data_IF_046728262982
#
_entry.id   IF_046728262982
#
_cell.length_a   1.000
_cell.length_b   1.000
_cell.length_c   1.000
_cell.angle_alpha   90.00
_cell.angle_beta   90.00
_cell.angle_gamma   90.00
#
_symmetry.space_group_name_H-M   'P 1'
#
loop_
_entity.id
_entity.type
_entity.pdbx_description
1 polymer ?
#
# COMPACT_ATOMS: atom_id res chain seq x y z
N UNK A 1 -13.04 24.95 -26.93
CA UNK A 1 -12.51 25.77 -26.02
C UNK A 1 -11.13 25.33 -26.52
N UNK A 2 -10.16 26.57 -27.43
CA UNK A 2 -8.51 26.68 -27.62
C UNK A 2 -8.04 26.82 -26.63
N UNK A 3 -7.19 25.79 -26.83
CA UNK A 3 -6.21 25.91 -25.64
C UNK A 3 -5.01 26.80 -25.48
N UNK A 4 -4.54 27.06 -24.52
CA UNK A 4 -3.11 28.32 -24.32
C UNK A 4 -1.77 27.56 -25.34
N UNK A 5 -1.13 27.98 -25.83
CA UNK A 5 0.04 27.66 -26.47
C UNK A 5 0.90 27.63 -25.52
N UNK A 6 1.03 26.89 -24.38
CA UNK A 6 2.45 26.03 -23.46
C UNK A 6 1.27 25.26 -23.28
N UNK A 7 0.28 24.55 -23.36
CA UNK A 7 -0.08 23.21 -23.11
C UNK A 7 0.34 22.32 -23.66
N UNK A 8 1.21 20.75 -23.14
CA UNK A 8 1.84 19.80 -23.28
C UNK A 8 1.01 19.06 -24.73
N UNK A 9 2.70 19.06 -25.57
CA UNK A 9 1.55 17.65 -26.60
C UNK A 9 0.19 16.54 -26.02
N UNK A 10 0.51 16.12 -25.26
CA UNK A 10 -0.14 15.04 -24.64
C UNK A 10 -1.16 15.09 -23.76
N UNK A 11 -1.61 17.16 -23.90
CA UNK A 11 -2.56 17.47 -22.95
C UNK A 11 -3.99 17.78 -24.10
N UNK A 12 -4.31 16.86 -25.08
CA UNK A 12 -5.64 17.54 -25.70
C UNK A 12 -6.61 17.08 -24.93
N UNK A 13 -7.74 17.33 -24.83
CA UNK A 13 -8.72 17.65 -24.48
C UNK A 13 -9.58 16.30 -25.35
N UNK A 14 -10.71 15.19 -24.75
CA UNK A 14 -11.12 14.43 -25.65
C UNK A 14 -12.30 15.64 -26.72
N UNK A 15 -11.82 15.39 -27.75
CA UNK A 15 -12.69 16.05 -28.83
C UNK A 15 -12.90 14.10 -29.58
N UNK A 16 -14.45 14.23 -29.44
CA UNK A 16 -14.51 13.57 -29.96
C UNK A 16 -14.11 12.78 -31.37
N UNK A 17 -13.66 12.31 -31.98
CA UNK A 17 -12.60 12.02 -32.99
C UNK A 17 -13.28 10.86 -33.26
N UNK A 18 -14.29 10.42 -34.26
CA UNK A 18 -14.54 9.81 -34.97
C UNK A 18 -14.62 8.60 -35.17
N UNK A 19 -14.40 7.29 -35.09
CA UNK A 19 -14.16 5.96 -36.00
C UNK A 19 -12.57 6.31 -36.54
N UNK A 20 -11.81 6.33 -35.81
CA UNK A 20 -10.20 5.84 -36.45
C UNK A 20 -9.97 4.69 -35.63
N UNK A 21 -10.10 3.54 -36.18
CA UNK A 21 -9.84 2.65 -35.76
C UNK A 21 -8.44 2.11 -35.99
N UNK A 22 -8.30 2.68 -34.14
CA UNK A 22 -7.04 2.71 -33.75
C UNK A 22 -6.21 0.88 -33.48
N UNK A 23 -5.42 0.97 -34.70
CA UNK A 23 -4.24 -0.28 -35.00
C UNK A 23 -4.38 -1.07 -33.39
N UNK A 24 -4.57 -2.65 -33.19
CA UNK A 24 -4.30 -2.67 -31.83
C UNK A 24 -2.93 -2.96 -31.91
N UNK A 25 -2.56 -2.65 -30.49
CA UNK A 25 -1.00 -2.82 -30.20
C UNK A 25 -1.36 -4.39 -30.59
N UNK A 26 -0.18 -4.64 -31.63
CA UNK A 26 -0.33 -6.12 -31.65
C UNK A 26 0.26 -7.05 -30.27
N UNK A 27 0.09 -8.39 -29.93
CA UNK A 27 0.49 -9.20 -29.30
C UNK A 27 1.90 -8.84 -29.24
N UNK A 28 2.65 -8.14 -28.77
CA UNK A 28 3.93 -8.11 -28.45
C UNK A 28 4.51 -8.33 -27.18
N UNK A 29 6.43 -9.16 -27.08
CA UNK A 29 6.69 -9.11 -25.68
C UNK A 29 6.46 -8.26 -25.41
N UNK A 30 6.26 -8.31 -23.49
CA UNK A 30 5.83 -7.16 -22.55
C UNK A 30 7.60 -6.06 -22.77
N UNK A 31 7.27 -4.66 -22.94
CA UNK A 31 7.90 -3.84 -22.76
C UNK A 31 9.14 -3.66 -22.32
N UNK A 32 9.12 -4.72 -21.15
CA UNK A 32 10.22 -4.26 -20.13
C UNK A 32 11.65 -5.39 -20.67
N UNK A 33 10.92 -6.48 -21.68
CA UNK A 33 11.82 -7.26 -22.02
C UNK A 33 12.84 -6.90 -23.06
N UNK A 34 12.82 -6.09 -23.79
CA UNK A 34 13.87 -5.89 -24.97
C UNK A 34 14.12 -4.34 -24.97
N UNK A 35 15.29 -3.84 -24.62
CA UNK A 35 16.39 -2.95 -25.28
C UNK A 35 15.65 -1.42 -25.08
N UNK A 36 15.44 -1.31 -23.54
CA UNK A 36 15.08 -0.05 -23.30
C UNK A 36 16.04 0.75 -22.22
N UNK A 37 16.11 2.27 -22.04
CA UNK A 37 17.04 2.56 -21.33
C UNK A 37 16.71 2.31 -20.02
N UNK A 38 17.84 2.17 -19.38
CA UNK A 38 17.63 2.21 -18.15
C UNK A 38 16.88 3.15 -17.19
N UNK A 39 16.61 4.70 -17.93
CA UNK A 39 15.88 5.60 -16.94
C UNK A 39 14.26 5.06 -17.56
N UNK A 40 13.91 4.79 -18.32
CA UNK A 40 12.36 3.95 -19.09
C UNK A 40 11.94 2.86 -17.78
N UNK A 41 13.06 2.22 -17.59
CA UNK A 41 12.68 1.18 -16.15
C UNK A 41 12.55 2.13 -14.79
N UNK A 42 13.32 2.58 -14.61
CA UNK A 42 13.45 3.77 -13.50
C UNK A 42 12.16 4.68 -13.15
N UNK A 43 11.90 4.83 -14.52
CA UNK A 43 10.29 5.55 -13.91
C UNK A 43 8.84 5.26 -14.70
N UNK A 44 9.14 3.74 -14.47
CA UNK A 44 7.93 3.10 -15.38
C UNK A 44 7.55 3.49 -16.87
N UNK A 45 7.76 4.44 -17.53
CA UNK A 45 7.83 5.38 -18.89
C UNK A 45 7.43 4.54 -19.82
N UNK A 46 7.81 2.86 -20.01
CA UNK A 46 7.14 1.67 -20.36
C UNK A 46 5.76 1.51 -20.99
N UNK A 47 5.14 1.97 -19.18
CA UNK A 47 3.34 1.60 -19.43
C UNK A 47 2.64 2.64 -20.05
N UNK A 48 3.87 4.14 -20.43
CA UNK A 48 2.92 4.96 -21.01
C UNK A 48 2.18 4.74 -22.26
N UNK A 49 2.48 4.03 -22.83
CA UNK A 49 2.01 3.06 -24.48
C UNK A 49 0.09 2.77 -24.27
N UNK A 50 0.51 1.98 -22.84
CA UNK A 50 -0.65 1.47 -22.32
C UNK A 50 -1.84 2.40 -22.27
N UNK A 51 -1.38 3.12 -21.63
CA UNK A 51 -1.82 4.15 -20.76
C UNK A 51 -2.50 5.43 -21.74
N UNK A 52 -1.87 5.37 -22.77
CA UNK A 52 -2.50 6.36 -23.87
C UNK A 52 -2.97 5.86 -24.80
N UNK A 53 -3.05 4.41 -24.73
CA UNK A 53 -4.48 4.07 -25.92
C UNK A 53 -5.42 3.56 -24.76
N UNK A 54 -5.52 3.69 -23.54
CA UNK A 54 -6.77 3.75 -22.50
C UNK A 54 -7.13 4.04 -22.48
N UNK A 55 -6.66 5.70 -22.85
CA UNK A 55 -7.44 7.28 -22.94
C UNK A 55 -8.19 7.01 -24.04
N UNK A 56 -7.48 6.64 -25.41
CA UNK A 56 -8.28 6.69 -26.70
C UNK A 56 -9.30 5.92 -26.75
N UNK A 57 -9.44 4.64 -26.15
CA UNK A 57 -10.60 3.54 -26.32
C UNK A 57 -10.68 2.95 -25.36
N UNK A 58 -11.51 2.09 -24.89
CA UNK A 58 -11.15 1.03 -23.85
C UNK A 58 -10.08 -0.09 -24.26
N UNK A 59 -9.81 -0.88 -22.83
CA UNK A 59 -8.73 -1.96 -23.49
C UNK A 59 -9.37 -3.40 -23.80
N UNK A 60 -9.25 -3.61 -24.56
CA UNK A 60 -9.63 -4.83 -25.30
C UNK A 60 -8.21 -5.89 -24.69
N UNK A 61 -8.81 -7.49 -24.57
CA UNK A 61 -7.50 -8.49 -24.17
C UNK A 61 -6.55 -8.24 -25.24
N UNK A 62 -6.75 -8.68 -26.56
CA UNK A 62 -5.62 -8.30 -27.62
C UNK A 62 -4.24 -6.94 -27.56
N UNK A 63 -4.80 -5.67 -26.65
CA UNK A 63 -4.08 -4.78 -26.29
C UNK A 63 -2.80 -5.20 -25.15
N UNK A 64 -3.30 -6.48 -24.66
CA UNK A 64 -2.41 -6.58 -23.44
C UNK A 64 -1.65 -7.66 -24.06
N UNK A 65 -0.16 -6.87 -23.17
CA UNK A 65 0.94 -7.70 -23.76
C UNK A 65 0.99 -9.11 -23.46
N UNK A 66 1.92 -9.94 -24.13
CA UNK A 66 1.98 -11.30 -23.82
C UNK A 66 3.25 -11.17 -22.83
N UNK A 67 2.99 -12.56 -21.71
CA UNK A 67 3.51 -12.60 -20.75
C UNK A 67 5.51 -13.26 -21.49
N UNK A 68 6.43 -13.01 -21.00
CA UNK A 68 7.62 -13.21 -21.36
C UNK A 68 8.14 -14.10 -21.40
N UNK A 69 8.84 -15.05 -21.93
CA UNK A 69 9.24 -16.64 -21.63
C UNK A 69 10.07 -16.37 -20.69
N UNK A 70 9.38 -17.66 -19.62
CA UNK A 70 9.93 -18.11 -18.50
C UNK A 70 9.27 -17.47 -17.38
N UNK A 71 8.12 -16.51 -17.42
CA UNK A 71 7.24 -16.23 -16.94
C UNK A 71 6.21 -16.20 -16.78
N UNK A 72 5.88 -17.98 -17.51
CA UNK A 72 4.30 -18.90 -17.40
C UNK A 72 4.46 -19.46 -15.81
N UNK A 73 3.70 -19.96 -15.42
CA UNK A 73 3.17 -20.42 -14.32
C UNK A 73 3.80 -22.14 -14.36
N UNK A 74 4.32 -22.62 -15.21
CA UNK A 74 5.02 -23.66 -15.28
C UNK A 74 6.10 -24.24 -15.25
N UNK A 75 6.86 -22.81 -15.57
CA UNK A 75 8.10 -22.77 -15.58
C UNK A 75 8.30 -22.40 -14.01
N UNK A 76 8.16 -21.43 -13.17
CA UNK A 76 8.40 -21.44 -11.64
C UNK A 76 7.66 -22.35 -11.08
N UNK A 77 6.84 -23.02 -11.27
CA UNK A 77 6.40 -24.46 -10.71
C UNK A 77 7.10 -25.67 -10.57
N UNK A 78 7.79 -25.85 -11.61
CA UNK A 78 8.53 -27.27 -12.33
C UNK A 78 9.70 -27.25 -11.18
N UNK A 79 10.54 -26.36 -10.54
CA UNK A 79 11.54 -26.59 -9.60
C UNK A 79 11.07 -26.66 -7.71
N UNK A 80 9.58 -26.30 -7.89
CA UNK A 80 8.79 -26.28 -6.32
C UNK A 80 7.84 -27.63 -6.60
N UNK A 81 7.50 -28.04 -7.57
CA UNK A 81 6.73 -29.37 -7.78
C UNK A 81 7.43 -30.33 -6.98
N UNK A 82 8.48 -30.77 -7.21
CA UNK A 82 9.40 -32.26 -6.67
C UNK A 82 9.64 -32.41 -4.69
N UNK A 83 9.12 -30.89 -3.95
CA UNK A 83 9.43 -30.61 -2.88
C UNK A 83 8.12 -30.62 -1.89
N UNK A 84 7.72 -31.87 -0.83
CA UNK A 84 6.79 -31.85 -0.25
C UNK A 84 6.86 -30.74 0.88
N UNK A 85 7.99 -30.61 1.51
CA UNK A 85 7.69 -29.20 2.34
C UNK A 85 8.42 -27.59 1.57
N UNK A 86 7.55 -26.52 2.31
CA UNK A 86 7.41 -25.48 1.94
C UNK A 86 9.13 -24.85 1.59
N UNK A 87 9.68 -25.21 2.68
CA UNK A 87 11.06 -24.11 2.96
C UNK A 87 11.96 -25.32 2.18
N UNK A 88 11.72 -26.33 1.50
CA UNK A 88 12.58 -26.92 0.48
C UNK A 88 12.05 -26.64 -0.93
N UNK A 89 10.85 -25.89 -1.30
CA UNK A 89 10.46 -26.11 -1.94
C UNK A 89 10.88 -24.65 -2.36
N UNK A 90 10.98 -23.55 -1.50
CA UNK A 90 11.43 -22.05 -1.16
C UNK A 90 13.11 -21.58 -1.52
N UNK A 91 13.49 -22.72 -1.22
CA UNK A 91 14.93 -22.85 -1.04
C UNK A 91 15.89 -22.63 -2.41
N UNK A 92 16.55 -22.09 -2.94
CA UNK A 92 17.09 -21.94 -4.54
C UNK A 92 16.18 -21.68 -4.87
N UNK A 93 14.92 -20.87 -5.16
CA UNK A 93 13.84 -20.82 -5.83
C UNK A 93 14.63 -19.36 -6.54
N UNK A 94 13.78 -18.99 -7.76
CA UNK A 94 14.03 -17.93 -8.65
C UNK A 94 12.72 -16.93 -7.41
N UNK A 95 11.81 -17.20 -6.67
CA UNK A 95 10.73 -16.54 -6.27
C UNK A 95 11.27 -15.90 -4.76
N UNK A 96 12.48 -16.77 -4.14
CA UNK A 96 13.29 -16.35 -2.84
C UNK A 96 13.89 -15.25 -2.93
N UNK A 97 14.84 -15.25 -4.21
CA UNK A 97 15.45 -14.32 -5.07
C UNK A 97 15.13 -12.79 -5.16
N UNK A 98 13.81 -13.31 -6.00
CA UNK A 98 12.97 -12.45 -6.00
C UNK A 98 12.21 -10.89 -4.65
N UNK A 99 12.11 -11.92 -3.36
CA UNK A 99 11.13 -11.63 -2.36
C UNK A 99 12.94 -11.08 -1.89
N UNK A 100 13.69 -11.46 -1.66
CA UNK A 100 14.97 -11.37 -1.09
C UNK A 100 15.43 -9.67 -1.47
N UNK A 101 14.88 -9.74 -2.86
CA UNK A 101 15.38 -8.31 -3.04
C UNK A 101 14.37 -7.24 -3.10
N UNK A 102 13.28 -7.62 -3.15
CA UNK A 102 11.93 -6.81 -2.59
C UNK A 102 12.46 -5.84 -1.18
N UNK A 103 12.71 -7.34 -0.33
CA UNK A 103 13.30 -6.94 0.85
C UNK A 103 14.60 -5.86 1.25
N UNK A 104 15.59 -5.71 0.59
CA UNK A 104 16.60 -4.83 0.00
C UNK A 104 15.98 -3.53 -0.55
N UNK A 105 15.14 -3.42 -1.36
CA UNK A 105 14.74 -2.38 -1.53
C UNK A 105 13.72 -1.42 -0.71
N UNK A 106 12.86 -2.32 -0.06
CA UNK A 106 12.55 -1.69 1.49
C UNK A 106 13.33 -0.91 2.45
N UNK A 107 14.54 -1.94 1.88
CA UNK A 107 15.70 -1.23 3.56
C UNK A 107 15.59 -0.40 3.10
N UNK A 108 16.45 -0.08 1.65
CA UNK A 108 16.62 1.37 0.90
C UNK A 108 15.51 2.39 1.06
N UNK A 109 14.29 1.96 0.92
CA UNK A 109 13.51 2.55 1.20
C UNK A 109 13.60 3.44 2.88
N UNK A 110 13.45 2.20 3.72
CA UNK A 110 13.25 2.89 5.13
C UNK A 110 14.34 4.22 5.59
N UNK A 111 15.77 3.15 5.05
CA UNK A 111 17.14 4.16 5.13
C UNK A 111 17.07 5.57 4.59
N UNK A 112 16.38 5.86 3.28
CA UNK A 112 15.99 6.97 2.79
C UNK A 112 14.82 7.77 3.73
N UNK A 113 13.85 7.15 4.35
CA UNK A 113 13.06 7.84 5.08
C UNK A 113 13.40 8.42 6.35
N UNK A 114 13.89 7.62 6.79
CA UNK A 114 15.15 8.00 8.28
C UNK A 114 16.03 9.39 8.07
N UNK A 115 16.32 9.41 6.86
CA UNK A 115 17.34 10.46 6.61
C UNK A 115 16.53 11.68 6.86
N UNK A 116 14.95 11.92 6.64
CA UNK A 116 14.94 13.07 6.40
C UNK A 116 14.25 14.00 7.36
N UNK A 117 14.02 13.13 8.71
CA UNK A 117 13.75 14.03 9.83
C UNK A 117 15.47 14.67 10.37
N UNK A 118 16.52 13.44 9.88
CA UNK A 118 18.02 14.14 10.69
C UNK A 118 18.35 15.17 9.50
N UNK A 119 17.96 14.81 8.30
CA UNK A 119 18.66 16.30 7.79
C UNK A 119 17.57 17.55 8.05
N UNK A 120 15.57 17.27 8.27
CA UNK A 120 15.09 18.52 8.68
C UNK A 120 15.90 19.07 9.74
N UNK A 121 15.95 18.27 11.29
CA UNK A 121 16.71 18.70 12.01
C UNK A 121 18.14 19.39 12.27
N UNK A 122 18.78 18.84 11.23
CA UNK A 122 19.95 19.73 11.22
C UNK A 122 19.49 21.45 9.97
N UNK A 123 18.59 21.60 9.20
CA UNK A 123 17.64 22.48 9.22
C UNK A 123 17.62 23.59 9.74
N UNK A 124 16.97 23.26 11.00
CA UNK A 124 16.68 23.66 11.59
C UNK A 124 17.34 24.35 12.25
N UNK A 125 18.28 23.88 13.22
CA UNK A 125 19.78 24.37 13.71
C UNK A 125 20.37 25.32 12.76
N UNK A 126 20.57 25.19 11.26
CA UNK A 126 21.18 26.17 11.25
C UNK A 126 20.90 26.91 10.68
N UNK A 127 19.19 26.98 11.11
CA UNK A 127 18.38 28.33 10.44
C UNK A 127 18.38 28.62 12.07
N UNK A 128 18.55 28.44 13.03
CA UNK A 128 18.26 28.93 14.18
C UNK A 128 19.89 29.48 14.68
N UNK A 129 21.04 28.98 14.52
CA UNK A 129 22.01 30.14 14.85
C UNK A 129 22.72 30.55 13.58
N UNK A 130 22.07 31.11 12.79
CA UNK A 130 22.11 32.06 11.81
C UNK A 130 21.38 33.23 12.61
N UNK A 131 20.55 33.12 13.27
CA UNK A 131 19.08 34.32 14.21
C UNK A 131 19.98 34.49 15.20
N UNK A 132 20.61 33.89 15.81
CA UNK A 132 21.96 34.01 17.30
C UNK A 132 22.82 34.55 16.70
N UNK A 133 23.84 34.61 15.68
CA UNK A 133 25.16 35.08 14.74
C UNK A 133 25.22 36.07 14.05
N UNK A 134 23.96 36.76 13.86
CA UNK A 134 23.62 37.55 13.16
C UNK A 134 24.48 38.82 13.46
N UNK A 135 24.92 38.99 14.66
CA UNK A 135 25.94 40.23 15.78
C UNK A 135 27.04 39.72 15.64
N UNK A 136 27.97 38.46 15.52
CA UNK A 136 29.57 38.38 15.59
C UNK A 136 30.24 37.78 14.53
N UNK A 137 30.66 38.38 13.31
CA UNK A 137 31.72 38.25 12.55
C UNK A 137 31.90 36.59 11.88
N UNK A 138 32.11 36.98 10.59
CA UNK A 138 32.66 35.41 9.67
C UNK A 138 31.71 34.93 9.24
N UNK A 139 31.59 34.73 7.80
CA UNK A 139 31.48 33.47 6.95
C UNK A 139 30.48 31.99 7.25
N UNK A 140 29.86 32.03 7.66
CA UNK A 140 28.67 31.06 7.48
C UNK A 140 28.41 30.79 5.85
N UNK A 141 28.74 30.19 5.45
CA UNK A 141 28.42 30.19 3.75
C UNK A 141 27.14 29.76 3.78
N UNK A 142 26.23 30.73 2.92
CA UNK A 142 24.96 30.39 2.09
C UNK A 142 24.46 28.74 1.19
N UNK A 143 25.89 27.96 0.97
CA UNK A 143 26.35 26.63 0.42
C UNK A 143 25.66 25.60 1.30
N UNK A 144 26.19 25.80 2.84
CA UNK A 144 25.77 24.91 3.97
C UNK A 144 24.18 24.80 4.08
N UNK A 145 23.20 25.43 3.94
CA UNK A 145 22.01 25.61 3.71
C UNK A 145 21.55 24.82 2.47
N UNK A 146 21.72 25.27 1.43
CA UNK A 146 21.97 24.83 0.04
C UNK A 146 21.92 23.34 0.01
N UNK A 147 23.44 22.78 0.74
CA UNK A 147 23.32 21.42 0.63
C UNK A 147 22.90 20.71 1.28
N UNK A 148 22.22 21.15 2.64
CA UNK A 148 21.37 20.41 2.82
C UNK A 148 19.97 20.00 2.30
N UNK A 149 19.60 21.45 1.80
CA UNK A 149 18.35 21.63 1.30
C UNK A 149 17.99 20.20 -0.23
N UNK A 150 19.62 20.38 -0.82
CA UNK A 150 19.42 19.40 -2.07
C UNK A 150 19.73 18.08 -1.63
N UNK A 151 20.62 17.83 -0.32
CA UNK A 151 20.56 16.06 0.32
C UNK A 151 18.91 16.07 0.46
N UNK A 152 18.35 16.56 1.38
CA UNK A 152 16.84 16.45 1.55
C UNK A 152 15.90 16.04 0.51
N UNK A 153 16.03 16.84 -0.72
CA UNK A 153 15.68 15.91 -1.99
C UNK A 153 15.97 15.35 -2.61
N UNK A 154 17.35 14.66 -2.86
CA UNK A 154 18.12 13.48 -2.95
C UNK A 154 17.69 12.40 -2.13
N UNK A 155 17.67 12.45 -0.81
CA UNK A 155 16.60 11.54 -0.03
C UNK A 155 15.66 11.14 -0.11
N UNK A 156 14.50 12.41 -0.80
CA UNK A 156 13.08 11.92 -0.47
C UNK A 156 12.78 11.89 -2.22
N UNK A 157 13.20 11.69 -3.00
CA UNK A 157 13.52 11.01 -4.32
C UNK A 157 13.90 10.19 -4.15
N UNK A 158 15.09 9.51 -3.91
CA UNK A 158 16.05 8.15 -3.68
C UNK A 158 14.53 7.17 -2.84
N UNK A 159 14.24 7.20 -1.92
CA UNK A 159 13.26 6.88 -0.54
C UNK A 159 12.34 6.36 -1.67
N UNK A 160 11.46 7.42 -2.25
CA UNK A 160 9.98 6.87 -3.76
C UNK A 160 10.54 6.44 -4.47
N UNK A 161 11.56 6.74 -5.34
CA UNK A 161 12.03 5.55 -6.50
C UNK A 161 12.71 4.00 -5.29
N UNK A 162 13.28 3.81 -4.71
CA UNK A 162 13.16 2.55 -3.69
C UNK A 162 11.81 1.80 -2.89
N UNK A 163 10.62 3.17 -3.08
CA UNK A 163 9.32 2.39 -2.27
C UNK A 163 8.72 1.92 -3.36
N UNK A 164 8.12 2.44 -4.13
CA UNK A 164 8.00 2.34 -5.53
C UNK A 164 8.21 1.01 -6.44
N UNK A 165 9.56 1.05 -6.67
CA UNK A 165 10.09 -0.63 -7.05
C UNK A 165 10.04 -1.56 -6.40
N UNK A 166 10.18 -1.20 -5.06
CA UNK A 166 9.54 -2.31 -3.98
C UNK A 166 8.26 -2.53 -4.07
N UNK A 167 7.12 -2.13 -4.30
CA UNK A 167 6.07 -2.33 -4.16
C UNK A 167 5.45 -2.99 -5.65
N UNK A 168 6.33 -2.65 -6.64
CA UNK A 168 6.13 -3.23 -8.14
C UNK A 168 6.92 -4.64 -8.38
N UNK A 169 7.86 -4.68 -7.70
CA UNK A 169 8.55 -6.24 -7.59
C UNK A 169 7.49 -6.80 -6.48
N UNK A 170 6.87 -6.37 -5.36
CA UNK A 170 6.11 -7.14 -4.26
C UNK A 170 4.87 -7.79 -5.51
N UNK A 171 4.06 -6.94 -6.23
CA UNK A 171 2.99 -7.24 -6.94
C UNK A 171 3.27 -8.55 -7.78
N UNK A 172 4.49 -8.14 -8.46
CA UNK A 172 5.07 -9.12 -9.58
C UNK A 172 5.12 -10.93 -9.32
N UNK A 173 5.96 -10.45 -7.39
CA UNK A 173 6.12 -11.63 -6.99
C UNK A 173 4.89 -12.62 -6.48
N UNK A 174 3.82 -11.51 -5.38
CA UNK A 174 2.49 -11.93 -5.47
C UNK A 174 2.09 -12.54 -6.18
N UNK A 175 1.95 -11.75 -7.41
CA UNK A 175 1.46 -12.58 -8.82
C UNK A 175 2.11 -13.96 -9.11
N UNK A 176 3.13 -14.08 -9.07
CA UNK A 176 3.57 -15.48 -9.71
C UNK A 176 4.00 -16.61 -8.73
N UNK A 177 3.64 -16.32 -7.44
CA UNK A 177 3.53 -17.25 -6.16
C UNK A 177 2.15 -17.59 -6.32
N UNK A 178 0.98 -16.96 -6.39
CA UNK A 178 -0.43 -16.99 -6.79
C UNK A 178 -0.60 -18.05 -8.04
N UNK A 179 -0.04 -17.49 -8.89
CA UNK A 179 -0.06 -18.82 -10.28
C UNK A 179 0.59 -19.94 -9.74
N UNK A 180 1.82 -20.07 -8.77
CA UNK A 180 2.25 -21.52 -9.32
C UNK A 180 1.83 -22.08 -8.19
N UNK A 181 1.07 -21.30 -6.85
CA UNK A 181 -0.01 -22.34 -6.17
C UNK A 181 -0.86 -22.57 -6.58
N UNK A 182 -1.42 -21.75 -7.49
CA UNK A 182 -2.85 -22.90 -8.46
C UNK A 182 -2.50 -23.31 -9.45
N UNK A 183 -1.25 -23.53 -9.91
CA UNK A 183 -0.63 -24.30 -10.46
C UNK A 183 -0.70 -26.11 -9.84
N UNK A 184 0.19 -25.90 -9.01
CA UNK A 184 0.69 -27.11 -7.78
C UNK A 184 -0.75 -27.72 -7.40
N UNK A 185 -1.79 -26.77 -7.00
CA UNK A 185 -2.95 -27.16 -6.28
C UNK A 185 -4.13 -27.12 -6.93
N UNK A 186 -4.20 -27.42 -8.15
CA UNK A 186 -5.23 -27.37 -9.06
C UNK A 186 -6.43 -28.38 -8.63
N UNK A 187 -6.37 -29.70 -8.11
CA UNK A 187 -6.91 -30.52 -6.82
C UNK A 187 -7.28 -30.26 -5.77
N UNK A 188 -7.07 -29.17 -5.20
CA UNK A 188 -7.02 -29.03 -3.40
C UNK A 188 -7.23 -27.85 -2.91
N UNK A 189 -7.39 -26.66 -4.45
CA UNK A 189 -7.49 -25.10 -4.17
C UNK A 189 -8.79 -24.52 -4.23
N UNK A 190 -9.59 -25.29 -4.32
CA UNK A 190 -11.30 -24.84 -3.74
C UNK A 190 -11.59 -24.44 -2.20
N UNK A 191 -10.13 -24.59 -1.34
CA UNK A 191 -10.15 -24.50 0.10
C UNK A 191 -9.34 -23.33 0.17
N UNK A 192 -7.91 -22.72 -0.65
CA UNK A 192 -7.51 -21.66 0.03
C UNK A 192 -7.30 -20.42 -0.93
N UNK A 193 -7.96 -19.50 -0.15
CA UNK A 193 -8.18 -18.46 -1.08
C UNK A 193 -6.76 -17.81 -1.44
N UNK A 194 -6.42 -18.10 -2.52
CA UNK A 194 -5.26 -17.27 -3.41
C UNK A 194 -4.93 -15.66 -3.50
N UNK A 195 -5.59 -14.65 -2.92
CA UNK A 195 -5.83 -13.05 -2.54
C UNK A 195 -4.92 -13.63 -1.53
N UNK A 196 -4.76 -14.48 -0.11
CA UNK A 196 -4.40 -14.21 1.01
C UNK A 196 -2.48 -14.85 0.92
N UNK A 197 -2.24 -15.01 -0.33
CA UNK A 197 -0.83 -15.37 -0.41
C UNK A 197 -0.03 -13.99 -0.98
N UNK A 198 -1.12 -13.55 -2.07
CA UNK A 198 -0.65 -12.39 -2.58
C UNK A 198 -0.43 -10.90 -1.52
N UNK A 199 -1.36 -10.77 -0.53
CA UNK A 199 -1.25 -9.83 0.83
C UNK A 199 -0.35 -10.10 1.56
N UNK A 200 0.06 -11.86 1.87
CA UNK A 200 1.23 -11.70 2.80
C UNK A 200 2.87 -11.27 2.17
N UNK A 201 2.82 -11.66 0.33
CA UNK A 201 4.02 -11.02 -0.07
C UNK A 201 4.37 -9.70 0.22
N UNK A 202 3.30 -8.97 0.08
CA UNK A 202 3.13 -7.31 -0.12
C UNK A 202 3.42 -6.78 1.71
N UNK A 203 2.71 -7.59 2.73
CA UNK A 203 3.27 -6.92 3.69
C UNK A 203 4.20 -7.66 4.52
N UNK A 204 4.58 -8.80 3.82
CA UNK A 204 5.62 -9.83 5.16
C UNK A 204 6.48 -8.91 5.38
N UNK A 205 7.00 -8.12 4.47
CA UNK A 205 8.64 -7.30 5.09
C UNK A 205 8.45 -6.35 6.06
N UNK A 206 6.99 -5.73 6.19
CA UNK A 206 6.96 -5.07 7.54
C UNK A 206 6.77 -5.97 8.87
N UNK A 207 7.26 -6.55 8.91
CA UNK A 207 7.47 -8.07 10.36
C UNK A 207 8.62 -7.67 10.63
N UNK A 208 9.24 -7.39 9.98
CA UNK A 208 11.30 -6.76 10.32
C UNK A 208 11.78 -5.49 10.20
N UNK A 209 10.45 -4.79 8.78
CA UNK A 209 10.82 -3.21 8.84
C UNK A 209 10.29 -2.35 9.61
N UNK A 210 8.62 -2.80 10.35
CA UNK A 210 8.26 -1.85 11.46
C UNK A 210 9.13 -2.05 12.66
N UNK A 211 9.50 -3.26 13.18
CA UNK A 211 9.88 -3.25 14.73
C UNK A 211 11.52 -2.19 14.46
N UNK A 212 12.36 -2.25 12.98
CA UNK A 212 13.18 -1.64 12.86
C UNK A 212 13.02 0.09 12.68
N UNK A 213 12.19 0.80 12.04
CA UNK A 213 12.32 1.70 11.87
C UNK A 213 11.08 2.65 13.38
N UNK A 214 10.61 1.75 13.81
CA UNK A 214 10.31 2.05 15.28
C UNK A 214 11.08 1.94 16.37
N UNK A 215 12.16 1.26 16.35
CA UNK A 215 13.12 1.78 17.23
C UNK A 215 14.03 2.68 16.57
N UNK A 216 14.48 2.89 15.54
CA UNK A 216 14.60 4.10 14.87
C UNK A 216 14.62 5.37 15.57
N UNK A 217 12.60 5.64 15.13
CA UNK A 217 12.11 6.74 15.37
C UNK A 217 12.27 7.30 17.34
N UNK A 218 12.28 6.06 17.96
CA UNK A 218 12.13 6.20 19.46
C UNK A 218 13.68 6.69 19.35
N UNK A 219 14.61 6.06 19.47
CA UNK A 219 16.27 6.42 19.46
C UNK A 219 16.16 7.59 18.73
N UNK A 220 15.65 8.20 17.94
CA UNK A 220 15.68 9.83 17.61
C UNK A 220 15.13 10.63 18.80
N UNK A 221 13.72 9.97 18.93
CA UNK A 221 12.64 11.23 20.13
C UNK A 221 13.67 11.18 21.24
N UNK A 222 13.85 10.25 21.61
CA UNK A 222 15.19 10.37 22.61
C UNK A 222 16.30 10.89 22.59
N UNK A 223 16.43 11.19 21.79
CA UNK A 223 18.06 11.70 21.18
C UNK A 223 17.41 13.41 21.23
N UNK A 224 16.14 13.91 20.97
CA UNK A 224 16.05 15.09 20.83
C UNK A 224 15.20 15.91 22.22
N UNK A 225 13.99 15.08 22.93
CA UNK A 225 13.41 15.23 23.93
C UNK A 225 13.83 14.38 25.26
N UNK A 226 14.81 13.77 24.93
CA UNK A 226 15.32 13.61 26.60
C UNK A 226 13.77 12.37 27.17
N UNK A 227 13.86 12.53 28.41
CA UNK A 227 13.48 11.64 29.49
C UNK A 227 11.62 11.88 28.98
N UNK A 228 11.36 13.43 28.80
CA UNK A 228 10.29 14.11 27.79
C UNK A 228 9.02 12.50 27.46
N UNK A 229 9.81 12.16 26.22
CA UNK A 229 9.63 11.38 24.97
C UNK A 229 8.95 10.41 25.31
N UNK A 230 9.46 9.91 26.54
CA UNK A 230 8.85 8.34 26.87
C UNK A 230 7.58 8.39 27.32
N UNK A 231 6.82 9.68 27.67
CA UNK A 231 5.50 9.70 28.23
C UNK A 231 4.58 9.74 26.57
N UNK A 232 5.15 10.24 25.28
CA UNK A 232 4.41 9.75 24.17
C UNK A 232 5.07 8.63 24.10
N UNK A 233 6.23 7.56 23.85
CA UNK A 233 6.68 6.45 24.05
C UNK A 233 5.30 5.22 24.80
N UNK A 234 5.23 5.78 25.72
CA UNK A 234 4.23 4.36 27.22
C UNK A 234 2.48 4.95 26.42
N UNK A 235 2.67 5.89 25.75
CA UNK A 235 1.08 6.59 25.38
C UNK A 235 1.12 5.52 23.47
N UNK A 236 1.81 5.91 23.01
CA UNK A 236 1.98 4.86 21.95
C UNK A 236 1.71 3.58 22.25
N UNK A 237 2.54 3.03 22.85
CA UNK A 237 2.50 1.29 23.09
C UNK A 237 0.87 1.12 24.02
N UNK A 238 0.35 1.91 24.64
CA UNK A 238 -0.94 1.85 25.09
C UNK A 238 -2.27 1.84 24.30
N UNK A 239 -1.61 2.72 23.00
CA UNK A 239 -2.46 2.95 22.05
C UNK A 239 -2.40 1.89 20.94
N UNK A 240 -1.44 1.47 20.84
CA UNK A 240 -1.48 0.17 19.50
C UNK A 240 -2.23 -1.03 19.88
N UNK A 241 -2.68 -1.57 21.56
CA UNK A 241 -3.63 -2.79 21.64
C UNK A 241 -5.08 -1.90 21.62
N UNK A 242 -5.24 -1.06 21.93
CA UNK A 242 -6.43 -0.79 21.64
C UNK A 242 -6.90 -0.32 20.46
N UNK A 243 -6.53 0.26 19.46
CA UNK A 243 -6.39 0.16 18.31
C UNK A 243 -6.50 -1.48 17.47
N UNK A 244 -6.05 -2.58 18.17
CA UNK A 244 -5.70 -3.55 17.38
C UNK A 244 -7.13 -4.50 18.21
N UNK A 245 -7.88 -4.33 19.48
CA UNK A 245 -8.59 -4.43 19.90
C UNK A 245 -10.09 -4.13 19.21
N UNK A 246 -10.30 -2.86 19.06
CA UNK A 246 -11.01 -2.25 17.89
C UNK A 246 -11.09 -3.20 17.16
N UNK A 247 -10.09 -2.80 15.90
CA UNK A 247 -9.92 -3.82 14.85
C UNK A 247 -10.60 -5.22 15.21
N UNK A 248 -9.69 -6.10 15.69
CA UNK A 248 -10.77 -7.62 16.13
C UNK A 248 -11.96 -7.47 16.67
N UNK A 249 -12.80 -6.55 16.96
CA UNK A 249 -14.17 -6.18 17.52
C UNK A 249 -14.92 -6.07 16.20
N UNK A 250 -14.42 -5.05 15.47
CA UNK A 250 -14.77 -4.93 13.94
C UNK A 250 -14.90 -6.08 13.29
N UNK A 251 -13.78 -6.94 13.16
CA UNK A 251 -13.69 -8.11 12.42
C UNK A 251 -14.66 -9.16 13.07
N UNK A 252 -15.09 -9.07 14.02
CA UNK A 252 -16.54 -10.11 14.62
C UNK A 252 -17.64 -9.47 13.99
N UNK A 253 -17.95 -8.54 13.63
CA UNK A 253 -18.92 -8.16 13.38
C UNK A 253 -19.15 -8.34 11.72
N UNK A 254 -17.83 -8.05 10.98
CA UNK A 254 -17.91 -8.48 9.55
C UNK A 254 -17.67 -10.14 9.55
N UNK A 255 -17.35 -10.86 10.30
CA UNK A 255 -17.90 -12.25 10.27
C UNK A 255 -19.25 -12.41 9.87
N UNK A 256 -19.74 -11.81 10.62
CA UNK A 256 -21.43 -12.23 10.63
C UNK A 256 -22.05 -11.21 9.46
N UNK A 257 -21.60 -10.21 9.24
CA UNK A 257 -21.71 -9.68 7.93
C UNK A 257 -21.79 -10.42 6.53
N UNK A 258 -20.65 -11.55 7.04
CA UNK A 258 -20.62 -12.55 5.79
C UNK A 258 -21.75 -13.62 5.77
N UNK A 259 -21.82 -14.20 7.27
CA UNK A 259 -23.05 -15.12 7.51
C UNK A 259 -24.41 -14.92 7.13
N UNK A 260 -25.12 -13.10 7.81
CA UNK A 260 -26.08 -13.24 6.91
C UNK A 260 -26.52 -12.84 5.11
N UNK A 261 -24.82 -12.34 4.57
CA UNK A 261 -24.79 -12.02 3.23
C UNK A 261 -24.93 -13.39 2.44
N UNK A 262 -24.04 -14.68 3.13
CA UNK A 262 -24.59 -15.85 2.81
C UNK A 262 -25.67 -16.52 2.56
N UNK A 263 -26.36 -16.07 3.72
CA UNK A 263 -27.57 -16.63 3.61
C UNK A 263 -28.93 -15.80 2.63
N UNK A 264 -28.72 -14.66 2.83
CA UNK A 264 -29.19 -13.82 1.48
C UNK A 264 -29.28 -14.21 0.43
N UNK A 265 -27.91 -14.43 0.03
CA UNK A 265 -27.76 -14.68 -1.65
C UNK A 265 -28.21 -16.27 -1.72
N UNK A 266 -28.12 -17.31 -0.70
CA UNK A 266 -28.94 -18.39 -0.79
C UNK A 266 -30.18 -18.57 -1.29
N UNK A 267 -30.87 -17.65 -0.40
CA UNK A 267 -32.64 -17.79 -0.46
C UNK A 267 -32.86 -17.00 -1.56
N UNK A 268 -32.37 -15.71 -1.89
CA UNK A 268 -32.10 -15.00 -3.37
C UNK A 268 -31.72 -16.22 -4.45
N UNK A 269 -30.93 -16.99 -4.52
CA UNK A 269 -30.36 -18.07 -5.65
C UNK A 269 -31.62 -18.90 -5.98
N UNK A 270 -32.13 -19.37 -4.56
CA UNK A 270 -33.16 -20.91 -4.42
C UNK A 270 -34.63 -20.22 -4.84
N UNK A 271 -34.66 -19.15 -5.16
CA UNK A 271 -36.11 -18.11 -5.45
C UNK A 271 -36.08 -17.99 -6.32
N UNK A 272 -34.96 -17.19 -7.24
CA UNK A 272 -34.52 -17.42 -8.83
C UNK A 272 -34.76 -18.12 -9.49
N UNK A 273 -33.98 -19.59 -8.95
CA UNK A 273 -33.96 -20.81 -9.81
C UNK A 273 -35.35 -21.35 -9.50
N UNK A 274 -35.89 -21.42 -8.69
CA UNK A 274 -37.71 -21.75 -8.39
C UNK A 274 -38.77 -20.09 -8.97
N UNK A 275 -38.46 -19.57 -9.62
CA UNK A 275 -39.18 -18.37 -9.63
C UNK A 275 -40.85 -18.42 -10.23
N UNK A 276 -41.07 -19.75 -11.13
CA UNK A 276 -42.13 -19.93 -11.69
C UNK A 276 -42.83 -20.48 -10.50
N UNK A 277 -42.47 -21.32 -9.26
CA UNK A 277 -43.02 -21.97 -8.85
C UNK A 277 -43.85 -20.79 -7.71
N UNK A 278 -42.79 -19.83 -7.17
CA UNK A 278 -43.21 -18.95 -6.05
C UNK A 278 -44.04 -17.98 -6.78
N UNK A 279 -44.41 -17.57 -7.76
CA UNK A 279 -45.30 -17.13 -8.57
C UNK A 279 -46.86 -17.55 -8.89
N UNK A 280 -46.80 -19.03 -9.23
CA UNK A 280 -48.01 -19.79 -9.35
C UNK A 280 -48.38 -20.22 -8.03
N UNK A 281 -47.69 -20.05 -6.83
CA UNK A 281 -47.92 -20.36 -4.93
C UNK A 281 -48.74 -18.60 -4.61
N UNK A 282 -48.35 -17.01 -5.46
CA UNK A 282 -48.74 -15.97 -4.96
C UNK A 282 -47.40 -15.87 -3.84
N UNK A 283 -46.11 -16.71 -3.35
CA UNK A 283 -45.55 -16.71 -2.22
C UNK A 283 -44.25 -15.36 -2.38
N UNK A 284 -44.62 -14.82 -2.89
CA UNK A 284 -43.85 -13.36 -2.96
C UNK A 284 -43.45 -12.34 -1.95
N UNK A 285 -44.97 -12.08 -1.29
CA UNK A 285 -44.63 -11.86 -0.02
C UNK A 285 -43.90 -12.19 1.20
N UNK A 286 -44.16 -13.73 1.12
CA UNK A 286 -43.48 -14.34 2.24
C UNK A 286 -42.06 -14.22 1.98
N UNK A 287 -41.56 -14.29 0.68
CA UNK A 287 -39.78 -14.49 0.16
C UNK A 287 -39.34 -12.97 0.81
N UNK A 288 -40.41 -11.84 0.74
CA UNK A 288 -39.88 -10.43 0.72
C UNK A 288 -39.47 -10.50 2.10
N UNK A 289 -40.87 -10.59 3.33
CA UNK A 289 -40.59 -10.86 4.51
C UNK A 289 -39.31 -11.15 4.96
N UNK A 290 -39.44 -12.51 4.78
CA UNK A 290 -37.68 -13.58 5.11
C UNK A 290 -36.60 -12.56 4.62
N UNK A 291 -36.57 -11.86 3.63
CA UNK A 291 -35.86 -11.56 3.15
C UNK A 291 -35.35 -10.08 3.85
N UNK A 292 -36.35 -9.45 4.27
CA UNK A 292 -36.07 -8.31 5.53
C UNK A 292 -35.48 -8.60 6.68
N UNK A 293 -36.06 -9.88 7.29
CA UNK A 293 -35.71 -9.87 8.42
C UNK A 293 -33.78 -10.26 7.97
N UNK A 294 -33.84 -11.00 6.70
CA UNK A 294 -32.27 -11.26 7.14
C UNK A 294 -31.45 -10.23 6.80
N UNK A 295 -31.89 -9.02 6.00
CA UNK A 295 -31.69 -8.26 5.75
C UNK A 295 -31.51 -6.92 7.12
N UNK A 296 -32.33 -6.84 7.92
CA UNK A 296 -32.04 -5.73 8.92
C UNK A 296 -30.96 -6.61 9.67
N UNK A 297 -31.08 -7.83 10.01
CA UNK A 297 -29.73 -7.99 10.51
C UNK A 297 -28.12 -8.27 9.77
N UNK A 298 -27.89 -8.05 8.60
CA UNK A 298 -27.19 -8.16 7.76
C UNK A 298 -26.54 -6.25 7.91
N UNK A 299 -27.13 -5.30 7.78
CA UNK A 299 -27.25 -4.04 8.38
C UNK A 299 -27.40 -3.39 9.53
N UNK A 300 -27.39 -4.22 10.83
CA UNK A 300 -27.16 -4.20 11.59
C UNK A 300 -25.69 -4.48 12.17
N UNK A 301 -25.31 -5.21 11.98
CA UNK A 301 -23.89 -5.97 11.95
C UNK A 301 -23.10 -4.98 10.95
N UNK A 302 -23.50 -4.48 9.98
CA UNK A 302 -22.95 -3.76 9.14
C UNK A 302 -22.65 -2.42 9.65
N UNK A 303 -23.67 -1.68 10.34
CA UNK A 303 -23.38 -0.65 11.06
C UNK A 303 -22.27 -0.87 12.09
N UNK A 304 -22.41 -2.03 13.04
CA UNK A 304 -22.03 -2.03 14.02
C UNK A 304 -20.14 -2.03 13.99
N UNK A 305 -19.85 -3.12 12.50
CA UNK A 305 -18.63 -2.91 11.94
C UNK A 305 -18.07 -1.62 11.27
N UNK A 306 -18.91 -0.69 10.77
CA UNK A 306 -18.69 0.37 10.22
C UNK A 306 -18.40 1.57 11.72
N UNK A 307 -19.03 1.40 12.47
CA UNK A 307 -19.07 2.44 13.41
C UNK A 307 -17.50 2.40 14.32
N UNK A 308 -17.21 0.65 14.16
CA UNK A 308 -15.64 0.26 14.83
C UNK A 308 -14.62 0.85 14.10
N UNK A 309 -14.63 0.70 12.43
CA UNK A 309 -13.66 0.46 11.98
C UNK A 309 -13.59 2.50 11.93
N UNK A 310 -14.63 3.15 12.01
CA UNK A 310 -14.78 4.74 12.03
C UNK A 310 -13.84 5.43 12.93
N UNK A 311 -14.28 4.14 14.29
CA UNK A 311 -13.62 4.79 15.44
C UNK A 311 -12.09 4.76 15.45
N UNK A 312 -11.44 3.13 15.13
CA UNK A 312 -10.55 3.35 14.61
C UNK A 312 -9.45 3.85 13.91
N UNK A 313 -10.14 4.39 12.65
CA UNK A 313 -9.40 5.01 11.89
C UNK A 313 -9.44 6.86 12.80
N UNK A 314 -10.50 7.27 13.12
CA UNK A 314 -10.78 8.76 14.26
C UNK A 314 -9.19 8.31 14.97
N UNK A 315 -9.45 7.13 15.93
CA UNK A 315 -8.23 6.66 17.11
C UNK A 315 -6.97 7.06 16.29
N UNK A 316 -6.80 6.23 14.95
CA UNK A 316 -5.22 6.29 14.42
C UNK A 316 -4.98 7.76 14.03
N UNK A 317 -6.06 8.56 13.19
CA UNK A 317 -5.35 9.93 13.11
C UNK A 317 -5.51 10.96 14.16
N UNK A 318 -5.89 10.90 15.45
CA UNK A 318 -5.61 11.38 16.55
C UNK A 318 -4.16 11.21 17.40
N UNK A 319 -3.77 9.60 17.23
CA UNK A 319 -2.60 9.13 17.86
C UNK A 319 -1.53 10.28 17.77
N UNK A 320 -1.23 11.00 17.04
CA UNK A 320 0.20 12.06 16.44
C UNK A 320 -0.65 12.70 17.78
N UNK A 321 -1.39 13.71 17.56
CA UNK A 321 -1.81 14.86 18.07
C UNK A 321 -1.75 14.43 19.46
N UNK A 322 -2.63 13.35 20.65
CA UNK A 322 -2.48 12.83 21.60
C UNK A 322 -0.85 12.79 22.05
N UNK A 323 -0.03 11.56 21.30
CA UNK A 323 1.15 11.77 21.22
C UNK A 323 2.27 12.85 21.98
N UNK A 324 1.66 13.78 21.16
CA UNK A 324 2.90 15.24 20.77
C UNK A 324 2.26 15.84 22.21
N UNK A 325 1.00 15.79 22.43
CA UNK A 325 0.36 16.74 23.38
C UNK A 325 1.20 15.71 24.64
N UNK A 326 0.79 14.99 24.73
CA UNK A 326 1.54 14.30 26.25
C UNK A 326 3.13 14.47 26.63
N UNK A 327 4.03 14.32 25.81
CA UNK A 327 5.37 14.51 25.34
C UNK A 327 5.57 15.84 25.46
N UNK A 328 4.84 17.26 25.10
CA UNK A 328 5.17 18.48 24.98
C UNK A 328 4.98 18.77 26.59
N UNK A 329 3.96 18.22 26.65
CA UNK A 329 2.82 18.84 28.26
C UNK A 329 3.87 18.26 29.15
N UNK A 330 4.61 16.70 29.37
CA UNK A 330 5.91 16.56 30.35
C UNK A 330 6.85 17.36 30.31
N UNK A 331 7.42 17.80 28.81
CA UNK A 331 8.51 18.49 28.31
C UNK A 331 8.53 19.97 29.21
N UNK A 332 7.51 20.34 29.04
CA UNK A 332 6.95 22.09 29.49
C UNK A 332 7.23 22.08 31.48
N UNK A 333 6.52 20.70 31.99
CA UNK A 333 6.15 20.36 33.46
C UNK A 333 7.83 20.04 33.74
N UNK A 334 8.34 19.38 33.28
CA UNK A 334 10.10 19.71 33.40
C UNK A 334 11.21 20.57 33.57
N UNK A 335 10.14 21.56 33.07
CA UNK A 335 10.94 23.07 33.33
C UNK A 335 11.70 23.42 31.90
N UNK A 336 11.45 22.68 30.70
CA UNK A 336 12.17 22.78 29.58
C UNK A 336 11.75 24.00 28.60
N UNK A 337 12.12 24.88 27.63
CA UNK A 337 11.50 25.52 26.89
C UNK A 337 11.66 25.24 25.54
N UNK A 338 10.76 25.32 25.01
CA UNK A 338 10.33 24.95 23.51
C UNK A 338 10.84 25.49 22.68
N UNK A 339 12.04 24.94 22.26
CA UNK A 339 12.95 25.82 20.59
C UNK A 339 12.36 25.34 19.43
N UNK A 340 12.59 25.51 18.29
CA UNK A 340 12.13 25.24 16.97
C UNK A 340 13.06 24.06 16.39
N UNK A 341 13.83 23.73 17.62
CA UNK A 341 14.60 22.27 17.06
C UNK A 341 13.95 21.57 17.90
N UNK A 342 13.03 21.47 18.93
CA UNK A 342 12.59 20.68 19.74
C UNK A 342 11.57 20.56 19.95
#
# INVERSE_FOLDING_TARGET
>A
MKLPNWAPSWFKPLVDDEEQGGKHLHPGPLPRSGDRSFLSLLFFSWYNELLQTSRRRDLDQEDLWTLPAGYSSEDWARPIAHHSRLWEMMKGSKLLALYAWCGFLRLCSELGSMASPLLMNQMLKYLSDQSTVFAAAHHHSYTEGYIIAFLMLVAAVFQSLCLQHYIGLCFECGAFARSTVMNLVFGKVLRLQSSSIQEFILFGHNIWSAPFTASWVIGMLLSILGFSATAGIILTIVLIPLQSYIARCSEKFRSETLKYSDLRLKIVGTTLEGIRTVKLSAWEKEVEKKLHVIRQSEAKAIRNSAVLLSLNRALMDASPILVALATFTIYTLLGNELTADK
#
